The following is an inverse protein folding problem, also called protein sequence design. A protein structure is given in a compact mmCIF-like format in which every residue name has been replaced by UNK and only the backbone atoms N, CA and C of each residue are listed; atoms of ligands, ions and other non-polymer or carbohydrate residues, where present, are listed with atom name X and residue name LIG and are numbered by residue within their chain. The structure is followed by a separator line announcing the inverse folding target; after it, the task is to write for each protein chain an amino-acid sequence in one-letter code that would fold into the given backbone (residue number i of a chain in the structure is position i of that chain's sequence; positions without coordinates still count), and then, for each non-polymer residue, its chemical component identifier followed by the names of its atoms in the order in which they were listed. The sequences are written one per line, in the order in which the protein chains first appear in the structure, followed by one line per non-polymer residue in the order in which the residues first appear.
data_IF_953425509507
#
_entry.id   IF_953425509507
#
_cell.length_a   1.000
_cell.length_b   1.000
_cell.length_c   1.000
_cell.angle_alpha   90.00
_cell.angle_beta   90.00
_cell.angle_gamma   90.00
#
_symmetry.space_group_name_H-M   'P 1'
#
loop_
_entity.id
_entity.type
_entity.pdbx_description
1 polymer ?
#
# COMPACT_ATOMS: atom_id res chain seq x y z
N UNK A 1 3.94 16.38 10.37
CA UNK A 1 3.41 16.14 8.54
C UNK A 1 4.74 16.51 7.99
N UNK A 2 4.59 15.38 7.20
CA UNK A 2 5.64 15.13 5.95
C UNK A 2 4.79 15.71 4.42
N UNK A 3 5.29 16.38 3.86
CA UNK A 3 4.66 16.53 2.74
C UNK A 3 5.45 16.54 1.52
N UNK A 4 5.25 16.05 0.42
CA UNK A 4 5.96 16.22 -1.09
C UNK A 4 4.96 16.98 -1.97
N UNK A 5 5.20 18.08 -2.41
CA UNK A 5 4.55 18.95 -2.88
C UNK A 5 3.44 19.37 -2.36
N UNK A 6 1.82 18.80 -2.89
CA UNK A 6 0.76 18.98 -2.32
C UNK A 6 0.60 17.97 -1.63
N UNK A 7 0.95 16.69 -1.78
CA UNK A 7 0.85 15.87 -1.22
C UNK A 7 0.99 15.18 0.56
N UNK A 8 0.28 14.53 1.25
CA UNK A 8 0.59 14.29 2.36
C UNK A 8 1.01 13.24 2.34
N UNK A 9 2.36 12.77 3.02
CA UNK A 9 2.67 11.11 3.12
C UNK A 9 2.51 10.76 4.57
N UNK A 10 1.95 11.27 5.23
CA UNK A 10 1.01 11.80 6.44
C UNK A 10 2.19 12.52 8.22
N UNK A 11 1.26 12.31 8.97
CA UNK A 11 1.57 13.56 9.80
C UNK A 11 1.54 12.80 11.43
N UNK A 12 2.14 12.89 12.77
CA UNK A 12 2.20 12.19 13.99
C UNK A 12 1.87 13.55 14.42
N UNK A 13 1.08 13.07 15.91
CA UNK A 13 0.49 14.04 16.94
C UNK A 13 1.84 14.03 17.73
N UNK A 14 1.94 15.53 18.37
CA UNK A 14 3.22 16.09 19.08
C UNK A 14 2.77 15.07 20.67
N UNK A 15 1.55 15.43 20.84
CA UNK A 15 0.74 14.98 22.21
C UNK A 15 1.12 13.53 22.33
N UNK A 16 1.88 13.28 23.20
CA UNK A 16 1.93 11.94 23.82
C UNK A 16 1.13 10.67 24.10
N UNK A 17 -0.07 11.55 24.52
CA UNK A 17 -1.71 10.51 24.68
C UNK A 17 -1.90 9.83 23.75
N UNK A 18 -1.66 10.44 22.44
CA UNK A 18 -2.17 10.40 20.82
C UNK A 18 -1.34 10.34 19.73
N UNK A 19 0.06 10.52 19.85
CA UNK A 19 1.18 10.25 19.32
C UNK A 19 1.19 8.61 18.33
N UNK A 20 0.38 7.64 19.16
CA UNK A 20 0.80 6.55 18.17
C UNK A 20 -0.73 6.61 17.70
N UNK A 21 -1.73 7.30 17.53
CA UNK A 21 -2.97 7.40 16.46
C UNK A 21 -1.95 7.02 14.84
N UNK A 22 -2.87 5.93 14.54
CA UNK A 22 -2.77 6.08 12.90
C UNK A 22 -3.83 7.08 12.42
N UNK A 23 -2.98 7.72 11.30
CA UNK A 23 -3.55 9.19 10.80
C UNK A 23 -3.29 8.83 9.00
N UNK A 24 -4.47 9.79 8.61
CA UNK A 24 -4.33 9.87 7.30
C UNK A 24 -5.33 8.79 6.59
N UNK A 25 -4.86 8.26 5.77
CA UNK A 25 -5.13 7.01 4.75
C UNK A 25 -4.96 5.79 4.60
N UNK A 26 -3.85 5.47 6.30
CA UNK A 26 -4.04 4.41 6.97
C UNK A 26 -4.69 3.75 8.12
N UNK A 27 -5.46 4.49 8.46
CA UNK A 27 -6.36 4.09 9.33
C UNK A 27 -7.09 3.02 9.40
N UNK A 28 -7.34 3.11 10.58
CA UNK A 28 -8.38 1.31 10.67
C UNK A 28 -9.60 0.85 9.36
N UNK A 29 -9.92 1.65 9.13
CA UNK A 29 -10.79 1.61 8.07
C UNK A 29 -10.49 1.75 7.01
N UNK A 30 -9.09 1.79 6.49
CA UNK A 30 -8.13 1.98 5.14
C UNK A 30 -7.88 0.16 4.78
N UNK A 31 -7.70 0.05 3.59
CA UNK A 31 -7.65 -1.45 2.90
C UNK A 31 -6.36 -1.43 3.47
N UNK A 32 -5.20 -1.15 3.93
CA UNK A 32 -4.05 -1.17 4.90
C UNK A 32 -4.26 -1.35 6.15
N UNK A 33 -5.38 -0.65 6.98
CA UNK A 33 -5.63 -1.20 8.38
C UNK A 33 -6.41 -2.39 8.12
N UNK A 34 -7.34 -2.67 7.47
CA UNK A 34 -8.31 -4.09 6.99
C UNK A 34 -7.11 -5.26 7.05
N UNK A 35 -5.86 -4.77 5.88
CA UNK A 35 -5.16 -5.94 5.85
C UNK A 35 -4.46 -6.16 6.90
N UNK A 36 -4.22 -5.90 8.03
CA UNK A 36 -3.29 -6.12 9.01
C UNK A 36 -4.26 -6.51 10.39
N UNK A 37 -5.46 -5.70 10.00
CA UNK A 37 -6.33 -6.18 11.70
C UNK A 37 -7.18 -7.38 11.29
N UNK A 38 -7.29 -7.51 9.95
CA UNK A 38 -7.90 -9.12 9.26
C UNK A 38 -6.99 -10.24 9.44
N UNK A 39 -5.47 -10.05 9.46
CA UNK A 39 -4.65 -11.25 9.13
C UNK A 39 -4.76 -11.54 10.37
N UNK A 40 -4.68 -13.19 10.79
CA UNK A 40 -5.08 -13.61 12.07
C UNK A 40 -3.97 -14.20 12.69
N UNK A 41 -2.97 -13.93 12.40
CA UNK A 41 -1.47 -14.55 12.63
C UNK A 41 -0.96 -13.92 14.27
N UNK A 42 -0.25 -14.15 14.75
CA UNK A 42 1.02 -13.42 16.16
C UNK A 42 2.26 -13.42 15.04
N UNK A 43 2.49 -12.35 15.71
CA UNK A 43 3.92 -11.89 15.37
C UNK A 43 4.39 -12.19 13.94
N UNK A 44 3.31 -11.44 13.31
CA UNK A 44 2.89 -10.75 11.43
C UNK A 44 4.15 -10.62 10.98
N UNK A 45 4.44 -11.19 9.88
CA UNK A 45 5.51 -10.43 9.23
C UNK A 45 4.86 -9.61 7.83
N UNK A 46 5.33 -8.36 8.06
CA UNK A 46 5.00 -7.02 7.35
C UNK A 46 6.02 -6.34 6.53
N UNK A 47 5.38 -6.24 5.13
CA UNK A 47 6.47 -5.36 4.17
C UNK A 47 5.74 -4.38 3.67
N UNK A 48 6.16 -3.06 3.76
CA UNK A 48 5.87 -1.63 3.46
C UNK A 48 6.73 -1.52 2.47
N UNK A 49 6.28 -0.93 1.12
CA UNK A 49 7.49 -0.48 -0.25
C UNK A 49 6.39 1.26 0.33
N UNK A 50 7.46 2.51 0.54
CA UNK A 50 7.05 3.78 0.66
C UNK A 50 6.65 3.87 2.37
N UNK A 51 7.45 4.31 2.76
CA UNK A 51 7.67 3.78 4.31
C UNK A 51 6.92 5.62 5.07
N UNK A 52 6.97 6.59 4.41
CA UNK A 52 6.44 8.07 4.88
C UNK A 52 6.67 8.12 6.02
N UNK A 53 6.20 8.27 6.43
CA UNK A 53 6.52 8.92 8.36
C UNK A 53 6.58 7.48 9.11
N UNK A 54 5.97 6.55 8.65
CA UNK A 54 6.44 4.99 9.21
C UNK A 54 5.06 5.21 9.86
N UNK A 55 3.68 5.37 9.56
CA UNK A 55 2.27 5.37 10.34
C UNK A 55 2.22 3.80 10.14
N UNK A 56 2.40 2.87 9.40
CA UNK A 56 2.35 1.73 9.07
C UNK A 56 2.97 0.90 10.38
N UNK A 57 4.33 1.35 11.00
CA UNK A 57 4.61 0.67 12.72
C UNK A 57 3.67 0.92 13.49
N UNK A 58 2.63 1.75 13.63
CA UNK A 58 1.95 1.74 14.50
C UNK A 58 1.17 1.05 15.28
N UNK A 59 0.75 0.32 13.99
CA UNK A 59 0.29 -1.15 14.01
C UNK A 59 0.67 -2.50 14.65
N UNK A 60 2.39 -1.84 14.86
CA UNK A 60 3.22 -3.54 15.48
C UNK A 60 2.93 -3.40 16.84
N UNK A 61 2.79 -5.25 17.06
CA UNK A 61 2.59 -5.45 18.33
C UNK A 61 3.75 -5.85 18.68
N UNK A 62 4.01 -6.53 19.84
CA UNK A 62 5.30 -7.33 20.16
C UNK A 62 5.33 -8.95 19.81
N UNK A 63 6.12 -8.63 19.11
CA UNK A 63 6.66 -10.42 18.38
C UNK A 63 6.63 -9.80 16.85
N UNK A 64 6.28 -8.54 16.37
CA UNK A 64 5.82 -8.60 14.92
C UNK A 64 6.98 -8.15 14.27
N UNK A 65 7.19 -8.51 13.44
CA UNK A 65 8.49 -7.87 12.41
C UNK A 65 7.73 -7.10 10.91
N UNK A 66 8.59 -6.10 10.90
CA UNK A 66 7.97 -4.39 10.30
C UNK A 66 9.52 -4.73 9.10
N UNK A 67 9.18 -4.72 8.22
CA UNK A 67 10.13 -4.35 7.30
C UNK A 67 10.04 -3.31 6.06
N UNK A 68 10.54 -2.30 6.24
CA UNK A 68 9.87 -1.04 5.73
C UNK A 68 11.00 -0.65 4.47
N UNK A 69 10.61 -0.11 3.15
CA UNK A 69 11.42 0.21 1.89
C UNK A 69 11.05 1.66 1.53
N UNK A 70 12.59 2.33 1.69
CA UNK A 70 11.91 3.34 1.14
C UNK A 70 13.54 4.05 0.43
N UNK A 71 13.04 4.79 -0.97
CA UNK A 71 14.28 5.32 -1.84
C UNK A 71 15.13 6.23 -0.78
N UNK A 72 14.24 6.79 0.38
CA UNK A 72 14.42 8.63 0.84
C UNK A 72 15.52 8.30 1.82
N UNK A 73 16.76 8.49 1.79
CA UNK A 73 17.58 8.63 2.90
C UNK A 73 17.01 9.67 4.04
N UNK A 74 16.24 10.69 3.54
CA UNK A 74 15.78 11.68 4.40
C UNK A 74 14.49 11.29 5.46
N UNK A 75 14.10 10.41 4.43
CA UNK A 75 12.35 9.80 5.18
C UNK A 75 12.98 8.89 6.29
N UNK A 76 13.98 7.71 6.04
CA UNK A 76 14.82 7.09 6.98
C UNK A 76 15.07 7.91 8.27
N UNK A 77 15.81 9.04 8.30
CA UNK A 77 16.56 9.79 8.88
C UNK A 77 15.47 10.25 10.10
N UNK A 78 14.40 11.16 9.63
CA UNK A 78 13.22 11.50 10.10
C UNK A 78 12.81 10.85 11.10
N UNK A 79 13.25 9.48 11.21
CA UNK A 79 11.86 8.43 11.68
C UNK A 79 13.01 6.90 12.78
N UNK A 80 14.10 7.55 13.09
CA UNK A 80 14.86 6.36 12.62
C UNK A 80 16.65 6.73 14.07
N UNK A 81 16.21 7.84 14.49
CA UNK A 81 17.26 8.46 14.62
C UNK A 81 16.70 8.89 16.50
N UNK A 82 17.33 9.51 17.47
CA UNK A 82 17.24 9.93 18.85
C UNK A 82 16.43 11.00 18.55
N UNK A 83 16.85 11.79 17.54
CA UNK A 83 16.12 13.44 17.12
C UNK A 83 14.81 13.11 16.29
N UNK A 84 14.57 12.09 16.10
CA UNK A 84 13.60 11.65 14.81
C UNK A 84 12.81 12.47 14.88
N UNK A 85 11.94 13.15 13.94
CA UNK A 85 11.20 14.20 13.78
C UNK A 85 9.12 13.00 13.93
N UNK A 86 9.50 11.59 13.26
CA UNK A 86 8.47 10.87 13.54
C UNK A 86 8.97 9.55 14.50
N UNK A 87 7.94 9.27 15.32
CA UNK A 87 8.14 8.22 16.49
C UNK A 87 7.75 7.19 16.73
N UNK A 88 6.34 7.13 15.20
CA UNK A 88 5.96 5.60 15.12
C UNK A 88 6.76 4.45 15.03
N UNK A 89 8.03 3.98 14.31
CA UNK A 89 9.10 3.22 14.52
C UNK A 89 9.64 3.07 16.17
N UNK A 90 10.04 4.00 16.57
CA UNK A 90 10.63 3.75 18.27
C UNK A 90 9.39 3.42 19.02
N UNK A 91 8.50 3.81 19.20
CA UNK A 91 7.32 3.24 20.01
C UNK A 91 6.56 1.73 19.27
N UNK A 92 6.86 1.26 18.22
CA UNK A 92 6.73 0.07 18.25
C UNK A 92 7.86 -0.96 18.50
N UNK A 93 8.83 -0.25 18.47
CA UNK A 93 10.39 -0.78 18.94
C UNK A 93 10.12 -1.35 20.57
N UNK A 94 9.60 -0.20 20.84
CA UNK A 94 9.69 0.33 22.63
C UNK A 94 8.33 -0.92 23.05
N UNK A 95 7.79 -1.03 21.91
CA UNK A 95 6.42 -2.07 21.95
C UNK A 95 6.93 -3.84 22.04
N UNK A 96 7.79 -3.83 21.91
CA UNK A 96 8.41 -5.54 21.33
C UNK A 96 8.50 -5.56 20.07
N UNK A 97 8.15 -5.02 19.11
CA UNK A 97 7.98 -5.11 17.56
C UNK A 97 9.89 -5.16 17.25
N UNK A 98 9.82 -5.92 15.97
CA UNK A 98 11.32 -5.65 15.20
C UNK A 98 10.99 -4.35 14.05
N UNK A 99 11.47 -3.30 13.96
CA UNK A 99 10.98 -2.85 12.37
C UNK A 99 12.31 -2.41 12.03
N UNK A 100 12.60 -2.48 11.12
CA UNK A 100 13.86 -2.86 9.95
C UNK A 100 13.47 -1.93 9.06
N UNK A 101 14.34 -0.98 8.21
CA UNK A 101 14.25 0.31 7.59
C UNK A 101 15.27 -0.12 6.29
N UNK A 102 15.33 -0.14 5.26
CA UNK A 102 16.02 -0.88 3.58
C UNK A 102 15.98 0.15 3.01
N UNK A 103 16.54 0.62 2.77
CA UNK A 103 16.99 1.89 2.32
C UNK A 103 17.59 1.79 0.51
N UNK A 104 16.73 1.92 -0.49
CA UNK A 104 16.99 1.35 -1.92
C UNK A 104 15.41 1.24 -2.95
N UNK A 105 15.60 1.09 -3.63
CA UNK A 105 14.19 0.46 -4.76
C UNK A 105 13.67 -0.40 -4.26
N UNK A 106 12.56 -0.73 -3.73
CA UNK A 106 12.03 -2.15 -2.90
C UNK A 106 12.05 -2.83 -4.01
N UNK A 107 11.53 -2.98 -5.25
CA UNK A 107 11.89 -4.44 -5.92
C UNK A 107 13.41 -4.60 -6.34
N UNK A 108 14.06 -3.92 -6.69
CA UNK A 108 15.74 -4.72 -6.22
C UNK A 108 15.93 -4.95 -5.19
N UNK A 109 15.84 -4.09 -3.90
CA UNK A 109 16.23 -5.23 -2.56
C UNK A 109 15.48 -6.17 -2.63
N UNK A 110 14.45 -6.73 -2.91
CA UNK A 110 13.34 -7.91 -2.38
C UNK A 110 14.04 -8.80 -3.53
N UNK A 111 14.71 -8.14 -4.92
CA UNK A 111 15.09 -9.49 -5.93
C UNK A 111 16.37 -9.38 -5.19
N UNK A 112 17.34 -8.96 -4.75
CA UNK A 112 18.46 -9.43 -3.94
C UNK A 112 18.19 -10.09 -3.24
N UNK A 113 17.32 -9.92 -2.22
CA UNK A 113 16.84 -10.71 -0.88
C UNK A 113 16.80 -12.21 -1.36
N UNK A 114 15.78 -12.44 -2.59
CA UNK A 114 15.72 -13.95 -3.01
C UNK A 114 17.05 -14.48 -3.33
N UNK A 115 17.66 -13.75 -4.18
CA UNK A 115 18.91 -13.84 -4.62
C UNK A 115 19.72 -14.70 -3.18
N UNK A 116 20.05 -14.10 -2.55
CA UNK A 116 20.83 -14.51 -0.76
C UNK A 116 20.04 -15.69 -0.44
N UNK A 117 18.97 -15.95 -0.94
CA UNK A 117 17.74 -17.36 -0.29
C UNK A 117 16.92 -16.39 0.83
N UNK A 118 16.90 -15.55 1.12
CA UNK A 118 15.76 -14.23 2.20
C UNK A 118 14.66 -14.14 2.13
N UNK A 119 13.75 -15.33 1.42
CA UNK A 119 12.32 -14.78 1.20
C UNK A 119 11.59 -14.41 2.67
N UNK A 120 10.83 -13.08 2.64
CA UNK A 120 10.43 -12.80 3.55
C UNK A 120 9.44 -13.08 4.20
N UNK A 121 8.03 -13.81 3.54
CA UNK A 121 7.20 -14.74 3.61
C UNK A 121 6.60 -13.46 4.56
N UNK A 122 6.09 -12.93 3.98
CA UNK A 122 5.36 -11.95 4.43
C UNK A 122 3.36 -12.46 4.90
N UNK A 123 2.94 -11.86 5.80
CA UNK A 123 1.62 -12.17 5.76
C UNK A 123 0.72 -10.78 5.29
N UNK A 124 1.23 -9.65 5.20
CA UNK A 124 0.95 -8.85 4.62
C UNK A 124 1.86 -8.01 3.65
N UNK A 125 1.94 -7.50 2.57
CA UNK A 125 2.60 -6.37 1.87
C UNK A 125 1.67 -5.47 1.42
N UNK A 126 2.18 -4.23 1.60
CA UNK A 126 1.98 -2.63 1.83
C UNK A 126 2.10 -2.10 0.56
N UNK A 127 1.51 -1.88 -0.61
CA UNK A 127 2.13 -1.19 -1.93
C UNK A 127 1.69 0.48 -1.60
N UNK A 128 2.43 1.00 -1.15
CA UNK A 128 2.08 2.95 -1.21
C UNK A 128 3.04 3.85 -0.94
N UNK A 129 4.11 3.18 -2.39
CA UNK A 129 5.16 3.91 -3.12
C UNK A 129 5.21 5.01 -3.63
N UNK A 130 4.40 5.74 -3.66
CA UNK A 130 3.90 7.12 -4.43
C UNK A 130 5.17 8.37 -4.32
N UNK A 131 5.55 8.60 -5.72
CA UNK A 131 6.38 9.66 -5.85
C UNK A 131 5.99 11.05 -6.38
N UNK A 132 5.06 12.01 -5.83
CA UNK A 132 4.49 12.90 -6.30
C UNK A 132 2.82 12.42 -6.50
N UNK A 133 2.20 12.97 -7.52
CA UNK A 133 1.15 11.81 -8.31
C UNK A 133 1.18 10.68 -8.98
N UNK A 134 2.49 10.33 -9.16
CA UNK A 134 2.86 9.37 -10.12
C UNK A 134 3.52 8.22 -8.66
N UNK A 135 2.70 6.98 -9.47
CA UNK A 135 3.34 5.79 -9.10
C UNK A 135 5.00 5.21 -10.26
N UNK A 136 5.38 4.62 -9.32
CA UNK A 136 6.59 3.93 -10.08
C UNK A 136 5.85 2.60 -11.10
N UNK A 137 5.80 2.37 -11.78
CA UNK A 137 5.30 1.82 -13.28
C UNK A 137 5.70 0.43 -12.82
N UNK A 138 7.28 0.37 -12.46
CA UNK A 138 7.77 -1.18 -12.42
C UNK A 138 7.38 -1.62 -10.77
N UNK A 139 6.72 -1.39 -10.32
CA UNK A 139 6.17 -1.63 -9.09
C UNK A 139 5.09 -2.25 -9.38
N UNK A 140 4.36 -2.05 -10.42
CA UNK A 140 2.78 -2.66 -10.76
C UNK A 140 3.24 -3.65 -12.35
N UNK A 141 3.62 -3.95 -12.11
CA UNK A 141 3.96 -4.91 -13.55
C UNK A 141 4.15 -6.51 -13.27
N UNK A 142 3.97 -7.14 -14.05
CA UNK A 142 3.46 -9.10 -13.93
C UNK A 142 4.67 -9.52 -13.20
N UNK A 143 6.26 -8.87 -13.61
CA UNK A 143 7.21 -9.04 -13.11
C UNK A 143 7.40 -9.05 -11.55
N UNK A 144 6.80 -7.28 -11.22
CA UNK A 144 6.92 -7.39 -9.81
C UNK A 144 5.91 -8.03 -9.02
N UNK A 145 4.73 -8.38 -9.53
CA UNK A 145 3.70 -9.02 -8.91
C UNK A 145 4.28 -10.55 -8.55
N UNK A 146 4.92 -11.23 -9.23
CA UNK A 146 5.75 -12.68 -9.12
C UNK A 146 6.88 -12.50 -8.38
N UNK A 147 7.21 -11.55 -8.29
CA UNK A 147 8.22 -11.22 -7.11
C UNK A 147 7.92 -10.97 -5.59
N UNK A 148 6.46 -10.28 -5.78
CA UNK A 148 6.27 -10.04 -4.35
C UNK A 148 5.58 -11.63 -4.23
N UNK A 149 5.15 -12.23 -4.64
CA UNK A 149 4.15 -13.48 -4.71
C UNK A 149 5.29 -14.92 -4.14
N UNK A 150 6.84 -14.80 -4.33
CA UNK A 150 7.94 -15.01 -3.73
C UNK A 150 8.17 -14.65 -2.27
N UNK A 151 7.80 -13.77 -2.22
CA UNK A 151 7.74 -13.05 -0.56
C UNK A 151 6.90 -13.22 0.14
N UNK A 152 5.62 -13.61 -0.41
CA UNK A 152 4.28 -13.58 0.23
C UNK A 152 4.01 -15.23 1.41
N UNK A 153 3.23 -15.12 2.38
CA UNK A 153 3.34 -16.01 3.02
C UNK A 153 2.01 -16.74 1.94
N UNK A 154 1.83 -17.87 2.11
CA UNK A 154 0.28 -18.53 0.73
C UNK A 154 -0.90 -18.04 0.98
N UNK A 155 -1.26 -17.42 2.45
CA UNK A 155 -2.25 -17.19 2.60
C UNK A 155 -2.25 -15.16 3.32
N UNK A 156 -1.51 -14.62 2.64
CA UNK A 156 -1.12 -13.30 3.19
C UNK A 156 -1.81 -12.54 2.39
N UNK A 157 -2.30 -11.29 2.44
CA UNK A 157 -2.49 -9.97 1.21
C UNK A 157 -1.55 -9.17 0.86
N UNK A 158 -1.43 -8.65 -0.07
CA UNK A 158 -0.94 -7.30 -0.53
C UNK A 158 -1.91 -6.17 -0.65
N UNK A 159 -1.88 -5.50 -0.03
CA UNK A 159 -2.78 -4.20 -0.40
C UNK A 159 -1.82 -2.91 -0.76
N UNK A 160 -2.91 -2.97 -2.33
CA UNK A 160 -2.31 -1.48 -2.90
C UNK A 160 -3.13 -0.20 -2.47
N UNK A 161 -2.24 0.63 -2.43
CA UNK A 161 -3.28 2.18 -2.62
C UNK A 161 -2.72 2.27 -4.18
N UNK A 162 -4.41 2.23 -4.37
CA UNK A 162 -4.71 3.67 -5.61
C UNK A 162 -5.00 4.71 -5.76
N UNK A 163 -5.17 5.16 -4.64
CA UNK A 163 -6.08 6.49 -4.31
C UNK A 163 -5.19 7.29 -5.70
N UNK A 164 -5.27 8.02 -6.52
CA UNK A 164 -4.73 9.15 -7.07
C UNK A 164 -5.24 9.74 -7.79
N UNK A 165 -5.28 11.27 -8.20
CA UNK A 165 -5.60 12.40 -8.48
C UNK A 165 -5.61 12.29 -9.99
N UNK A 166 -5.06 11.97 -10.96
CA UNK A 166 -5.25 12.18 -12.32
C UNK A 166 -4.71 10.48 -13.18
N UNK A 167 -4.86 9.40 -12.27
CA UNK A 167 -4.91 7.88 -12.58
C UNK A 167 -5.39 7.27 -12.40
N UNK A 168 -6.23 6.74 -13.02
CA UNK A 168 -7.12 5.47 -12.51
C UNK A 168 -6.65 3.77 -12.20
N UNK A 169 -5.65 3.67 -11.24
CA UNK A 169 -5.05 2.49 -11.31
C UNK A 169 -5.77 0.85 -11.27
N UNK A 170 -7.11 1.40 -10.84
CA UNK A 170 -7.82 0.14 -10.78
C UNK A 170 -7.85 -0.92 -11.44
N UNK A 171 -7.91 -0.16 -13.35
CA UNK A 171 -8.06 -1.52 -13.97
C UNK A 171 -6.79 -2.29 -14.41
N UNK A 172 -5.33 -1.56 -13.76
CA UNK A 172 -3.91 -2.14 -14.38
C UNK A 172 -4.09 -2.48 -13.06
N UNK A 173 -3.80 -3.04 -11.63
CA UNK A 173 -4.20 -3.97 -10.47
C UNK A 173 -5.35 -5.08 -10.78
N UNK A 174 -6.51 -4.97 -11.66
CA UNK A 174 -7.14 -5.73 -11.68
C UNK A 174 -7.13 -7.15 -12.89
N UNK A 175 -6.00 -6.13 -13.93
CA UNK A 175 -5.63 -6.82 -15.33
C UNK A 175 -4.22 -7.83 -14.25
N UNK A 176 -3.89 -7.67 -13.56
CA UNK A 176 -2.21 -8.14 -12.99
C UNK A 176 -3.49 -9.14 -11.80
N UNK A 177 -4.34 -9.12 -11.30
CA UNK A 177 -4.87 -9.76 -10.42
C UNK A 177 -5.49 -10.72 -11.22
N UNK A 178 -6.30 -11.18 -12.20
CA UNK A 178 -6.63 -11.51 -13.34
C UNK A 178 -5.48 -12.71 -13.69
N UNK A 179 -4.25 -11.94 -14.31
CA UNK A 179 -3.07 -12.78 -14.83
C UNK A 179 -2.57 -13.52 -13.41
N UNK A 180 -1.97 -13.36 -12.08
CA UNK A 180 -2.08 -13.93 -11.30
C UNK A 180 -2.69 -15.07 -10.44
N UNK A 181 -4.42 -14.78 -10.87
CA UNK A 181 -5.54 -15.55 -10.37
C UNK A 181 -5.47 -15.23 -8.62
N UNK A 182 -5.11 -13.95 -8.53
CA UNK A 182 -5.48 -13.47 -7.13
C UNK A 182 -7.00 -12.93 -7.08
N UNK A 183 -7.83 -13.50 -6.05
CA UNK A 183 -9.25 -13.06 -5.67
C UNK A 183 -8.98 -11.20 -5.32
N UNK A 184 -9.43 -10.50 -6.09
CA UNK A 184 -9.14 -8.98 -5.78
C UNK A 184 -10.59 -8.72 -4.94
N UNK A 185 -10.27 -7.48 -4.04
CA UNK A 185 -11.32 -6.78 -3.50
C UNK A 185 -10.68 -5.27 -3.31
N UNK A 186 -11.82 -4.17 -3.54
CA UNK A 186 -11.50 -3.23 -3.71
C UNK A 186 -12.14 -2.60 -2.30
N UNK A 187 -11.56 -1.68 -1.47
CA UNK A 187 -11.94 -0.77 -0.10
C UNK A 187 -11.62 0.81 0.00
N UNK A 188 -12.90 1.43 0.01
CA UNK A 188 -13.25 2.70 -0.16
C UNK A 188 -12.85 2.99 1.36
N UNK A 189 -12.34 4.15 2.10
CA UNK A 189 -12.12 4.67 3.35
C UNK A 189 -12.90 5.97 3.27
N UNK A 190 -13.94 6.66 3.80
CA UNK A 190 -14.31 8.37 3.27
C UNK A 190 -13.58 8.80 4.44
N UNK A 191 -13.85 10.36 3.99
CA UNK A 191 -12.61 11.22 5.31
C UNK A 191 -13.83 11.31 6.35
N UNK A 192 -13.05 11.30 7.46
CA UNK A 192 -13.87 11.23 8.57
C UNK A 192 -14.06 13.13 9.15
N UNK A 193 -13.87 14.56 8.36
CA UNK A 193 -14.10 15.59 8.20
C UNK A 193 -15.28 15.84 9.08
N UNK A 194 -16.45 14.97 8.47
CA UNK A 194 -18.08 15.61 8.62
C UNK A 194 -18.18 15.00 10.18
N UNK A 195 -17.26 13.95 10.83
CA UNK A 195 -17.36 13.99 12.09
C UNK A 195 -16.72 14.26 12.88
N UNK A 196 -15.55 14.95 12.52
CA UNK A 196 -14.37 16.13 13.61
C UNK A 196 -13.93 14.58 13.84
N UNK A 197 -13.04 14.04 13.00
CA UNK A 197 -12.00 13.15 12.86
C UNK A 197 -11.38 13.71 11.70
N UNK A 198 -10.94 14.47 11.72
CA UNK A 198 -10.32 15.14 10.63
C UNK A 198 -8.80 14.30 10.16
N UNK A 199 -8.43 13.25 11.05
CA UNK A 199 -7.06 12.40 10.85
C UNK A 199 -7.11 11.60 9.81
N UNK A 200 -8.90 11.18 9.38
CA UNK A 200 -9.20 10.19 8.34
C UNK A 200 -9.28 11.02 7.06
N UNK A 201 -8.44 10.49 6.57
CA UNK A 201 -8.36 10.63 4.80
C UNK A 201 -9.25 9.71 3.79
N UNK A 202 -9.88 10.47 2.96
CA UNK A 202 -10.62 9.52 1.92
C UNK A 202 -9.23 8.58 1.09
N UNK A 203 -9.80 7.48 1.11
CA UNK A 203 -9.11 6.50 0.25
C UNK A 203 -9.22 5.48 -0.23
N UNK A 204 -8.62 4.75 -1.74
CA UNK A 204 -8.94 3.97 -2.50
C UNK A 204 -7.96 2.55 -1.92
N UNK A 205 -8.25 1.64 -1.81
CA UNK A 205 -6.86 0.32 -1.71
C UNK A 205 -8.09 -0.83 -2.09
N UNK A 206 -6.61 -1.72 -2.92
CA UNK A 206 -7.08 -3.14 -3.73
C UNK A 206 -6.59 -3.99 -2.27
N UNK A 207 -7.01 -5.01 -2.33
CA UNK A 207 -6.22 -6.29 -1.53
C UNK A 207 -6.61 -7.69 -2.47
N UNK A 208 -5.28 -7.80 -2.21
CA UNK A 208 -5.42 -9.46 -3.25
C UNK A 208 -4.92 -10.20 -2.27
N UNK A 209 -5.32 -11.36 -1.99
CA UNK A 209 -5.83 -12.77 -1.07
C UNK A 209 -5.80 -14.09 -1.54
N UNK A 210 -5.46 -14.94 -1.30
CA UNK A 210 -5.99 -16.20 -1.70
C UNK A 210 -6.64 -16.55 -0.38
N UNK A 211 -6.94 -15.65 1.03
CA UNK A 211 -7.10 -15.89 2.30
C UNK A 211 -8.83 -16.22 2.14
N UNK A 212 -9.26 -17.21 2.34
CA UNK A 212 -10.71 -16.99 1.87
C UNK A 212 -11.71 -16.74 3.22
N UNK A 213 -11.14 -16.50 4.34
CA UNK A 213 -11.43 -15.78 5.69
C UNK A 213 -10.95 -14.83 5.65
N UNK A 214 -10.04 -14.11 5.28
CA UNK A 214 -10.05 -12.41 4.98
C UNK A 214 -11.36 -11.91 3.94
N UNK A 215 -11.15 -12.80 2.81
CA UNK A 215 -12.30 -12.46 2.22
C UNK A 215 -13.58 -11.87 2.52
N UNK A 216 -14.24 -13.29 3.24
CA UNK A 216 -15.30 -13.45 4.27
C UNK A 216 -15.89 -12.39 4.76
N UNK A 217 -14.60 -11.67 5.44
CA UNK A 217 -14.67 -11.10 6.79
C UNK A 217 -14.96 -9.19 5.79
N UNK A 218 -14.09 -9.17 5.12
CA UNK A 218 -13.98 -8.12 4.39
C UNK A 218 -15.73 -8.00 3.70
N UNK A 219 -16.35 -8.61 3.15
CA UNK A 219 -17.57 -8.89 2.80
C UNK A 219 -18.25 -8.37 4.01
N UNK A 220 -18.59 -9.19 4.82
CA UNK A 220 -19.12 -8.87 6.19
C UNK A 220 -19.12 -7.03 6.47
N UNK A 221 -17.88 -7.00 6.08
CA UNK A 221 -17.83 -5.19 6.18
C UNK A 221 -18.05 -4.67 5.12
N UNK A 222 -18.81 -5.37 4.27
CA UNK A 222 -19.38 -4.62 2.95
C UNK A 222 -18.31 -4.46 1.82
N UNK A 223 -17.43 -4.76 1.85
CA UNK A 223 -16.23 -4.91 1.22
C UNK A 223 -16.55 -6.12 -0.06
N UNK A 224 -17.07 -5.65 -1.58
CA UNK A 224 -17.50 -7.40 -2.07
C UNK A 224 -16.19 -7.57 -2.84
N UNK A 225 -16.00 -9.49 -3.37
CA UNK A 225 -14.96 -9.29 -4.41
C UNK A 225 -15.61 -8.71 -5.52
N UNK A 226 -13.85 -8.55 -6.14
CA UNK A 226 -14.74 -8.20 -7.92
C UNK A 226 -14.61 -9.21 -8.27
N UNK A 227 -15.85 -8.98 -9.51
CA UNK A 227 -15.59 -9.81 -10.74
C UNK A 227 -14.73 -9.94 -11.73
N UNK A 228 -13.56 -10.51 -12.02
CA UNK A 228 -12.57 -10.28 -12.71
C UNK A 228 -12.96 -11.11 -14.15
N UNK A 229 -14.15 -11.79 -14.30
CA UNK A 229 -14.29 -12.27 -15.26
C UNK A 229 -14.65 -11.61 -16.55
N UNK A 230 -14.71 -10.23 -16.38
CA UNK A 230 -14.66 -8.91 -17.35
C UNK A 230 -13.55 -8.89 -18.07
N UNK A 231 -13.71 -8.36 -19.26
CA UNK A 231 -12.53 -8.27 -20.32
C UNK A 231 -12.36 -7.21 -20.33
N UNK A 232 -10.96 -7.15 -19.89
CA UNK A 232 -10.46 -5.14 -19.36
C UNK A 232 -10.07 -4.86 -21.41
N UNK A 233 -9.78 -4.12 -21.54
CA UNK A 233 -9.24 -3.29 -23.02
C UNK A 233 -7.76 -2.75 -22.53
N UNK A 234 -7.40 -2.95 -21.31
CA UNK A 234 -5.86 -2.39 -20.59
C UNK A 234 -4.74 -3.67 -20.97
N UNK A 235 -3.86 -3.44 -21.68
CA UNK A 235 -2.88 -4.69 -21.73
C UNK A 235 -2.11 -4.49 -20.55
N UNK A 236 -1.95 -5.68 -20.09
CA UNK A 236 -0.75 -6.13 -18.96
C UNK A 236 0.40 -5.18 -19.21
N UNK A 237 0.77 -4.67 -18.00
CA UNK A 237 1.73 -4.04 -17.67
C UNK A 237 3.07 -5.25 -17.41
N UNK A 238 4.17 -5.08 -17.97
CA UNK A 238 5.15 -6.15 -17.93
C UNK A 238 6.39 -4.90 -17.60
N UNK A 239 7.47 -5.51 -17.48
CA UNK A 239 9.09 -4.64 -17.76
C UNK A 239 9.49 -4.06 -19.14
N UNK A 240 9.03 -4.32 -19.72
CA UNK A 240 8.88 -4.00 -21.44
C UNK A 240 8.12 -3.36 -21.84
N UNK A 241 6.80 -3.18 -21.14
CA UNK A 241 5.21 -2.57 -21.47
C UNK A 241 4.48 -2.04 -20.62
N UNK A 242 4.17 -0.79 -20.49
CA UNK A 242 3.70 -0.23 -19.82
C UNK A 242 3.19 1.59 -20.52
N UNK A 243 1.48 1.85 -20.33
CA UNK A 243 1.28 2.77 -20.63
C UNK A 243 0.21 3.68 -19.29
N UNK A 244 0.82 4.76 -19.24
CA UNK A 244 0.03 5.74 -18.04
C UNK A 244 -1.03 6.51 -19.22
N UNK A 245 -1.04 6.55 -19.73
CA UNK A 245 -1.87 7.21 -21.00
C UNK A 245 -3.16 6.86 -20.77
N UNK A 246 -3.52 5.19 -21.09
CA UNK A 246 -4.99 4.79 -20.85
C UNK A 246 -5.50 4.72 -19.65
N UNK A 247 -4.74 5.19 -18.45
CA UNK A 247 -5.54 5.32 -17.26
C UNK A 247 -5.54 6.48 -16.93
N UNK A 248 -5.08 7.64 -17.35
CA UNK A 248 -4.79 9.26 -17.17
C UNK A 248 -6.47 9.28 -16.93
N UNK A 249 -7.06 10.23 -16.17
CA UNK A 249 -8.67 10.34 -16.28
C UNK A 249 -8.25 12.10 -17.12
N UNK A 250 -9.45 11.82 -18.01
CA UNK A 250 -9.41 12.74 -18.87
C UNK A 250 -10.14 14.17 -18.20
N UNK A 251 -9.46 15.02 -18.24
CA UNK A 251 -9.99 16.81 -17.87
C UNK A 251 -11.17 17.10 -19.09
N UNK A 252 -12.04 17.94 -18.87
CA UNK A 252 -13.23 18.08 -19.13
C UNK A 252 -12.58 18.36 -20.44
N UNK A 253 -11.60 19.11 -20.96
CA UNK A 253 -11.67 19.99 -21.82
C UNK A 253 -10.25 18.49 -22.84
N UNK A 254 -10.05 17.35 -22.77
CA UNK A 254 -9.34 16.31 -23.32
C UNK A 254 -10.04 16.32 -24.89
N UNK A 255 -9.58 16.40 -26.16
CA UNK A 255 -10.13 16.27 -27.24
C UNK A 255 -10.78 14.99 -27.47
N UNK A 256 -11.36 14.84 -27.59
CA UNK A 256 -12.00 14.03 -28.13
C UNK A 256 -11.34 12.75 -29.21
N UNK A 257 -10.80 13.51 -30.15
CA UNK A 257 -9.72 12.71 -31.22
C UNK A 257 -8.33 12.23 -30.56
N UNK A 258 -8.74 12.43 -29.40
CA UNK A 258 -6.96 11.19 -28.70
C UNK A 258 -7.57 10.17 -28.08
N UNK A 259 -8.37 9.70 -28.25
CA UNK A 259 -9.03 8.23 -28.06
C UNK A 259 -10.10 8.26 -26.68
N UNK A 260 -10.89 7.53 -26.76
CA UNK A 260 -11.79 7.75 -25.31
C UNK A 260 -13.12 8.06 -26.13
N UNK A 261 -14.20 6.70 -25.71
CA UNK A 261 -15.54 7.19 -26.03
C UNK A 261 -15.89 7.55 -24.76
N UNK A 262 -16.74 8.84 -24.76
CA UNK A 262 -17.32 9.66 -24.05
C UNK A 262 -18.82 8.32 -23.26
N UNK A 263 -19.17 8.65 -22.26
CA UNK A 263 -19.90 7.87 -21.09
C UNK A 263 -21.53 7.89 -21.79
#
# INVERSE_FOLDING_TARGET
MLLNGRITHGYQYEDSEICNRITTYYTEGSGAGLAISLTPELNKRVGVVGMGVGTMAGYAMEGDVYRLYDINPLVKKMSSDEQAQFTFRMNAVDRGATVDVELGDARLTMEQELRQGEAQNYDVLILDAFSSDSIPVHLLTKESMELYEKHMNPRGVIAIHISNRYLNLEPVVRRLAKETLYPMVVTECYSGEDYGEDWIYACTWILLTRNEEIIKKLEELGHNRSDLSQQEDLPLWTDDYASIFRIMDKPAWWPSWLGGDSP
#
